data_IF_714077150237
#
_entry.id   IF_714077150237
#
_cell.length_a   1.000
_cell.length_b   1.000
_cell.length_c   1.000
_cell.angle_alpha   90.00
_cell.angle_beta   90.00
_cell.angle_gamma   90.00
#
_symmetry.space_group_name_H-M   'P 1'
#
loop_
_entity.id
_entity.type
_entity.pdbx_description
1 polymer ?
#
# COMPACT_ATOMS: atom_id res chain seq x y z
N UNK A 1 34.28 -70.20 30.63
CA UNK A 1 34.72 -71.82 30.59
C UNK A 1 36.39 -71.21 29.45
N UNK A 2 37.37 -71.81 30.63
CA UNK A 2 38.51 -71.75 30.32
C UNK A 2 39.02 -73.07 29.23
N UNK A 3 39.02 -72.97 28.19
CA UNK A 3 39.35 -73.84 27.27
C UNK A 3 40.64 -74.56 27.48
N UNK A 4 40.38 -75.77 27.90
CA UNK A 4 41.78 -76.59 28.59
C UNK A 4 42.31 -77.63 27.34
N UNK A 5 43.18 -77.69 27.24
CA UNK A 5 43.55 -78.64 25.72
C UNK A 5 44.14 -80.14 26.74
N UNK A 6 43.76 -81.43 26.31
CA UNK A 6 44.90 -82.22 26.30
C UNK A 6 46.06 -81.99 26.69
N UNK A 7 46.62 -82.86 27.47
CA UNK A 7 48.45 -83.24 27.41
C UNK A 7 48.81 -83.50 26.06
N UNK A 8 48.59 -83.91 25.40
CA UNK A 8 48.96 -84.61 24.23
C UNK A 8 49.03 -82.97 22.98
N UNK A 9 47.91 -82.90 22.91
CA UNK A 9 47.54 -81.12 22.37
C UNK A 9 48.52 -80.30 22.70
N UNK A 10 48.27 -79.84 24.04
CA UNK A 10 48.97 -79.00 24.70
C UNK A 10 50.92 -79.31 24.16
N UNK A 11 51.11 -80.13 24.23
CA UNK A 11 52.74 -80.31 24.30
C UNK A 11 52.88 -79.92 22.66
N UNK A 12 52.02 -80.66 21.44
CA UNK A 12 52.19 -80.10 20.14
C UNK A 12 52.30 -79.20 19.63
N UNK A 13 51.14 -78.40 20.18
CA UNK A 13 51.10 -76.75 20.16
C UNK A 13 52.34 -76.11 21.13
N UNK A 14 52.76 -76.26 21.76
CA UNK A 14 53.88 -75.70 22.74
C UNK A 14 55.30 -76.04 21.64
N UNK A 15 55.14 -77.22 20.92
CA UNK A 15 56.64 -77.15 20.01
C UNK A 15 56.21 -76.79 18.88
N UNK A 16 54.91 -76.61 18.37
CA UNK A 16 54.87 -75.38 17.07
C UNK A 16 55.25 -73.76 17.54
N UNK A 17 55.14 -73.61 18.57
CA UNK A 17 55.40 -72.35 19.30
C UNK A 17 56.42 -71.78 19.32
N UNK A 18 57.29 -72.65 20.47
CA UNK A 18 58.58 -72.65 20.42
C UNK A 18 59.30 -72.47 19.01
N UNK A 19 58.95 -73.36 18.12
CA UNK A 19 59.40 -73.05 17.09
C UNK A 19 59.51 -72.02 16.39
N UNK A 20 58.48 -71.35 16.32
CA UNK A 20 58.01 -70.00 15.58
C UNK A 20 58.84 -68.61 16.29
N UNK A 21 58.58 -69.03 18.14
CA UNK A 21 59.71 -67.88 18.79
C UNK A 21 60.54 -67.92 18.44
N UNK A 22 61.75 -68.94 17.80
CA UNK A 22 63.00 -69.39 17.64
C UNK A 22 62.98 -68.59 16.36
N UNK A 23 62.60 -68.67 15.27
CA UNK A 23 62.18 -68.38 13.83
C UNK A 23 62.28 -66.82 13.94
N UNK A 24 61.25 -67.05 14.56
CA UNK A 24 60.68 -64.86 14.59
C UNK A 24 62.01 -64.18 15.34
N UNK A 25 62.24 -64.56 16.63
CA UNK A 25 63.35 -64.23 17.34
C UNK A 25 65.32 -64.31 16.83
N UNK A 26 65.02 -65.06 15.23
CA UNK A 26 66.08 -65.00 14.60
C UNK A 26 66.20 -64.15 13.49
N UNK A 27 65.05 -64.14 12.95
CA UNK A 27 64.39 -62.73 12.54
C UNK A 27 64.87 -61.10 13.41
N UNK A 28 64.57 -60.89 13.98
CA UNK A 28 64.56 -59.91 15.23
C UNK A 28 65.73 -59.53 14.94
N UNK A 29 67.04 -60.80 15.30
CA UNK A 29 68.59 -60.61 15.39
C UNK A 29 69.20 -60.04 13.83
N UNK A 30 68.48 -60.44 12.54
CA UNK A 30 69.04 -59.81 11.75
C UNK A 30 68.02 -58.49 11.31
N UNK A 31 67.08 -58.08 12.00
CA UNK A 31 66.32 -56.72 11.68
C UNK A 31 67.67 -55.46 12.03
N UNK A 32 68.60 -55.43 12.91
CA UNK A 32 68.88 -54.32 13.14
C UNK A 32 70.26 -54.45 12.13
N UNK A 33 70.95 -55.02 11.08
CA UNK A 33 71.33 -54.76 10.09
C UNK A 33 70.72 -54.09 8.95
N UNK A 34 69.56 -54.99 8.91
CA UNK A 34 68.88 -54.31 7.71
C UNK A 34 68.28 -52.92 8.42
N UNK A 35 68.41 -52.02 9.62
CA UNK A 35 67.85 -51.03 9.74
C UNK A 35 69.49 -50.20 9.21
N UNK A 36 70.60 -50.61 9.81
CA UNK A 36 71.90 -49.97 9.36
C UNK A 36 71.46 -49.40 7.87
N UNK A 37 71.10 -50.65 6.95
CA UNK A 37 71.37 -50.22 5.69
C UNK A 37 70.21 -49.94 5.02
N UNK A 38 69.24 -48.90 5.84
CA UNK A 38 67.75 -48.20 5.57
C UNK A 38 68.09 -47.25 4.64
N UNK A 39 68.88 -46.26 4.43
CA UNK A 39 69.19 -45.41 3.97
C UNK A 39 69.59 -45.83 2.03
N UNK A 40 70.53 -46.81 1.79
CA UNK A 40 70.67 -47.73 0.81
C UNK A 40 69.60 -48.14 0.28
N UNK A 41 68.74 -49.35 0.99
CA UNK A 41 67.28 -49.20 0.44
C UNK A 41 66.23 -48.73 0.14
N UNK A 42 66.14 -47.88 1.09
CA UNK A 42 65.34 -46.19 0.55
C UNK A 42 65.99 -46.04 -0.61
N UNK A 43 67.43 -45.78 -1.51
CA UNK A 43 67.43 -44.99 -2.18
C UNK A 43 67.38 -46.21 -3.58
N UNK A 44 67.71 -47.39 -3.60
CA UNK A 44 66.84 -48.38 -4.21
C UNK A 44 65.56 -48.21 -4.48
N UNK A 45 64.91 -48.25 -3.92
CA UNK A 45 62.96 -47.69 -3.82
C UNK A 45 62.84 -46.65 -4.89
N UNK A 46 63.34 -45.87 -4.30
CA UNK A 46 63.81 -44.30 -4.84
C UNK A 46 64.01 -43.83 -6.06
N UNK A 47 65.13 -44.79 -6.41
CA UNK A 47 65.98 -45.32 -8.19
C UNK A 47 64.91 -45.91 -8.74
N UNK A 48 64.48 -47.08 -8.17
CA UNK A 48 62.84 -47.43 -9.14
C UNK A 48 62.28 -46.86 -9.41
N UNK A 49 61.42 -45.88 -8.51
CA UNK A 49 60.31 -44.86 -9.12
C UNK A 49 60.75 -44.09 -9.41
N UNK A 50 62.29 -43.47 -9.66
CA UNK A 50 62.74 -42.67 -10.30
C UNK A 50 62.57 -42.87 -12.20
N UNK A 51 62.90 -43.86 -11.87
CA UNK A 51 63.35 -45.09 -13.15
C UNK A 51 61.83 -44.95 -14.23
N UNK A 52 60.72 -45.54 -13.54
CA UNK A 52 59.55 -45.21 -13.46
C UNK A 52 59.04 -44.19 -14.61
N UNK A 53 59.50 -42.79 -13.20
CA UNK A 53 59.04 -41.85 -14.10
C UNK A 53 59.87 -40.91 -15.71
N UNK A 54 60.64 -41.21 -15.47
CA UNK A 54 61.39 -41.31 -17.02
C UNK A 54 61.15 -42.55 -17.79
N UNK A 55 60.53 -43.49 -17.42
CA UNK A 55 59.78 -44.29 -19.00
C UNK A 55 58.49 -43.67 -19.29
N UNK A 56 57.85 -43.13 -18.18
CA UNK A 56 56.24 -42.44 -17.90
C UNK A 56 56.76 -40.97 -19.10
N UNK A 57 57.75 -39.92 -18.77
CA UNK A 57 58.14 -39.37 -19.16
C UNK A 57 58.06 -39.61 -20.97
N UNK A 58 59.19 -40.72 -21.28
CA UNK A 58 59.08 -41.09 -22.81
C UNK A 58 58.66 -41.64 -23.13
N UNK A 59 56.88 -42.21 -22.57
CA UNK A 59 56.05 -42.67 -23.04
C UNK A 59 54.64 -41.15 -23.33
N UNK A 60 55.17 -40.42 -22.35
CA UNK A 60 54.28 -38.90 -22.65
C UNK A 60 54.87 -38.32 -23.56
N UNK A 61 55.91 -37.94 -24.06
CA UNK A 61 57.30 -37.56 -25.34
C UNK A 61 56.98 -38.18 -26.46
N UNK A 62 56.37 -39.72 -26.75
CA UNK A 62 55.89 -40.69 -27.42
C UNK A 62 54.64 -39.87 -28.04
N UNK A 63 53.80 -40.40 -27.30
CA UNK A 63 52.63 -39.96 -27.44
C UNK A 63 52.04 -38.47 -27.75
N UNK A 64 52.76 -37.71 -27.61
CA UNK A 64 52.48 -35.85 -27.81
C UNK A 64 53.43 -36.10 -29.28
N UNK A 65 54.71 -36.37 -30.08
CA UNK A 65 55.15 -36.91 -31.15
C UNK A 65 53.74 -37.61 -31.97
N UNK A 66 53.24 -38.63 -31.65
CA UNK A 66 52.31 -39.27 -32.90
C UNK A 66 50.92 -39.04 -32.75
N UNK A 67 50.70 -38.04 -31.66
CA UNK A 67 49.48 -37.07 -31.62
C UNK A 67 49.42 -36.08 -32.94
N UNK A 68 51.21 -34.96 -32.68
CA UNK A 68 51.16 -34.38 -33.53
C UNK A 68 51.42 -34.65 -35.51
N UNK A 69 51.62 -36.06 -35.38
CA UNK A 69 52.20 -36.61 -36.72
C UNK A 69 50.74 -36.85 -37.31
N UNK A 70 49.91 -37.21 -35.99
CA UNK A 70 48.21 -37.52 -36.72
C UNK A 70 47.57 -36.38 -37.03
N UNK A 71 47.40 -35.25 -36.40
CA UNK A 71 47.16 -33.97 -37.00
C UNK A 71 47.73 -33.41 -38.43
N UNK A 72 48.87 -34.17 -38.78
CA UNK A 72 49.56 -33.77 -40.03
C UNK A 72 49.24 -34.69 -41.03
N UNK A 73 48.66 -36.12 -40.67
CA UNK A 73 48.59 -37.53 -41.34
C UNK A 73 47.09 -37.14 -41.87
N UNK A 74 46.19 -36.77 -41.31
CA UNK A 74 44.76 -36.13 -41.54
C UNK A 74 44.22 -35.52 -42.40
N UNK A 75 45.40 -34.58 -42.62
CA UNK A 75 45.35 -33.72 -44.19
C UNK A 75 45.64 -34.47 -45.54
N UNK A 76 46.34 -35.75 -46.07
CA UNK A 76 47.14 -36.45 -46.31
C UNK A 76 46.65 -37.74 -47.01
N UNK A 77 46.66 -38.17 -48.26
CA UNK A 77 45.59 -39.43 -48.93
C UNK A 77 46.36 -40.88 -48.39
N UNK A 78 47.62 -40.73 -47.64
CA UNK A 78 47.89 -41.88 -47.69
C UNK A 78 47.59 -42.46 -45.78
N UNK A 79 46.15 -43.09 -46.32
CA UNK A 79 45.44 -43.41 -45.40
C UNK A 79 46.38 -45.23 -44.65
N UNK A 80 47.39 -45.53 -44.94
CA UNK A 80 48.08 -46.37 -44.43
C UNK A 80 48.67 -46.20 -43.26
N UNK A 81 49.99 -45.00 -43.34
CA UNK A 81 50.41 -44.44 -42.58
C UNK A 81 49.81 -44.09 -41.29
N UNK A 82 48.44 -43.47 -41.70
CA UNK A 82 47.31 -42.73 -40.64
C UNK A 82 47.07 -44.36 -39.50
N UNK A 83 46.89 -45.03 -40.26
CA UNK A 83 46.16 -46.23 -39.73
C UNK A 83 47.12 -46.84 -38.37
N UNK A 84 48.62 -47.25 -39.28
CA UNK A 84 49.67 -47.53 -38.54
C UNK A 84 50.05 -46.88 -37.18
N UNK A 85 50.12 -45.35 -37.46
CA UNK A 85 49.90 -44.09 -36.29
C UNK A 85 48.79 -44.18 -35.69
N UNK A 86 47.61 -44.29 -35.91
CA UNK A 86 46.54 -44.36 -34.73
C UNK A 86 46.95 -46.22 -34.01
N UNK A 87 47.09 -47.08 -34.39
CA UNK A 87 47.68 -48.46 -34.00
C UNK A 87 48.65 -48.00 -32.18
N UNK A 88 49.73 -47.15 -33.13
CA UNK A 88 50.50 -46.40 -32.27
C UNK A 88 50.22 -45.98 -31.31
N UNK A 89 49.43 -45.06 -31.48
CA UNK A 89 48.71 -44.18 -30.08
C UNK A 89 47.81 -45.01 -29.40
N UNK A 90 47.41 -46.03 -30.08
CA UNK A 90 46.50 -46.91 -29.11
C UNK A 90 47.78 -47.85 -27.81
N UNK A 91 48.21 -48.04 -28.33
CA UNK A 91 49.39 -49.00 -27.84
C UNK A 91 50.61 -48.11 -26.73
N UNK A 92 50.88 -46.91 -27.23
CA UNK A 92 51.48 -45.99 -26.02
C UNK A 92 50.38 -45.40 -25.46
N UNK A 93 49.17 -45.38 -25.53
CA UNK A 93 48.03 -44.83 -24.52
C UNK A 93 47.81 -46.28 -23.54
N UNK A 94 48.30 -47.04 -24.04
CA UNK A 94 47.55 -48.28 -22.79
C UNK A 94 48.96 -48.92 -21.82
N UNK A 95 50.43 -48.41 -23.10
CA UNK A 95 51.66 -48.34 -21.73
C UNK A 95 51.44 -47.22 -21.12
N UNK A 96 50.80 -46.50 -21.20
CA UNK A 96 50.84 -44.66 -20.64
C UNK A 96 49.96 -45.30 -19.31
N UNK A 97 48.61 -45.80 -19.14
CA UNK A 97 47.56 -46.06 -18.42
C UNK A 97 48.58 -47.26 -17.75
N UNK A 98 49.22 -48.33 -18.13
CA UNK A 98 49.68 -49.14 -17.45
C UNK A 98 51.16 -48.62 -16.25
N UNK A 99 51.75 -47.90 -16.63
CA UNK A 99 52.57 -47.03 -16.15
C UNK A 99 52.08 -45.96 -14.94
N UNK A 100 51.31 -45.15 -15.42
CA UNK A 100 51.07 -44.79 -14.50
C UNK A 100 50.01 -45.21 -13.29
N UNK A 101 49.28 -46.80 -13.14
CA UNK A 101 49.09 -47.22 -12.42
C UNK A 101 50.27 -47.80 -11.86
N UNK A 102 51.31 -48.31 -12.27
CA UNK A 102 52.46 -48.40 -11.87
C UNK A 102 53.16 -47.85 -10.81
N UNK A 103 53.32 -46.70 -11.43
CA UNK A 103 53.49 -45.33 -10.77
C UNK A 103 52.89 -45.47 -9.59
N UNK A 104 51.36 -44.90 -9.41
CA UNK A 104 50.61 -44.93 -8.61
C UNK A 104 50.52 -45.85 -7.58
N UNK A 105 50.86 -47.42 -8.16
CA UNK A 105 50.88 -47.97 -6.79
C UNK A 105 52.36 -48.12 -5.88
N UNK A 106 53.29 -47.94 -6.49
CA UNK A 106 54.85 -47.67 -6.28
C UNK A 106 54.57 -46.81 -5.19
N UNK A 107 53.89 -45.39 -5.87
CA UNK A 107 54.03 -44.58 -4.79
C UNK A 107 52.87 -44.13 -3.58
N UNK A 108 51.59 -45.10 -3.57
CA UNK A 108 51.19 -45.44 -2.52
C UNK A 108 51.30 -46.46 -1.58
N UNK A 109 52.78 -47.41 -1.96
CA UNK A 109 52.45 -48.30 -1.31
C UNK A 109 53.90 -48.07 -0.36
N UNK A 110 54.85 -47.16 -0.74
CA UNK A 110 56.00 -47.35 -0.65
C UNK A 110 56.66 -45.34 -0.18
N UNK A 111 55.68 -45.03 1.09
CA UNK A 111 55.74 -43.70 1.58
C UNK A 111 56.99 -43.04 2.50
N UNK A 112 56.86 -44.53 3.43
CA UNK A 112 57.98 -44.49 4.53
C UNK A 112 58.91 -45.80 4.55
N UNK A 113 59.72 -46.47 3.96
CA UNK A 113 60.08 -47.56 3.96
C UNK A 113 60.29 -48.06 5.29
N UNK A 114 61.07 -46.85 6.08
CA UNK A 114 61.97 -47.20 7.22
C UNK A 114 60.88 -47.12 8.45
N UNK A 115 59.72 -46.16 8.00
CA UNK A 115 58.68 -46.29 8.97
C UNK A 115 57.84 -47.92 8.80
N UNK A 116 58.10 -48.36 7.88
CA UNK A 116 57.16 -49.49 8.02
C UNK A 116 58.34 -51.02 8.56
N UNK A 117 59.56 -50.52 8.07
CA UNK A 117 60.61 -51.54 8.46
C UNK A 117 60.53 -51.25 10.81
N UNK A 118 60.61 -49.97 11.00
CA UNK A 118 60.46 -49.87 12.44
C UNK A 118 58.95 -50.96 13.05
N UNK A 119 57.89 -50.27 12.45
CA UNK A 119 56.41 -51.11 12.68
C UNK A 119 56.54 -52.83 12.36
N UNK A 120 57.26 -53.36 12.11
CA UNK A 120 57.19 -54.38 11.54
C UNK A 120 57.57 -55.05 12.39
N UNK A 121 59.34 -54.50 12.88
CA UNK A 121 59.65 -54.62 14.42
C UNK A 121 59.16 -54.75 15.66
N UNK A 122 58.22 -53.55 15.63
CA UNK A 122 57.37 -53.52 17.20
C UNK A 122 55.99 -54.64 16.81
N UNK A 123 55.75 -54.65 15.46
CA UNK A 123 54.79 -56.03 15.88
C UNK A 123 55.06 -57.47 16.26
N UNK A 124 56.04 -57.64 15.89
CA UNK A 124 57.37 -58.77 16.09
C UNK A 124 57.82 -58.44 17.18
N UNK A 125 58.16 -57.71 18.00
CA UNK A 125 58.36 -57.69 19.29
C UNK A 125 56.89 -57.96 19.98
N UNK A 126 55.95 -57.44 19.82
CA UNK A 126 54.73 -57.52 20.45
C UNK A 126 54.00 -59.15 20.20
N UNK A 127 54.07 -59.86 19.28
CA UNK A 127 53.78 -61.19 19.00
C UNK A 127 55.00 -61.72 19.36
N UNK A 128 55.77 -61.39 19.84
CA UNK A 128 57.15 -62.61 20.53
C UNK A 128 56.95 -62.72 22.26
N UNK A 129 56.01 -61.24 22.30
CA UNK A 129 55.88 -61.44 23.97
C UNK A 129 54.23 -61.61 24.16
N UNK A 130 53.16 -61.64 23.10
CA UNK A 130 51.88 -62.32 23.52
C UNK A 130 52.06 -64.21 22.71
N UNK A 131 52.87 -64.61 22.23
CA UNK A 131 53.67 -65.98 21.62
C UNK A 131 54.31 -66.48 22.82
N UNK A 132 54.82 -65.71 23.76
CA UNK A 132 55.80 -66.02 25.03
C UNK A 132 54.99 -66.60 26.11
N UNK A 133 53.70 -65.97 25.88
CA UNK A 133 53.00 -65.61 27.49
C UNK A 133 51.91 -67.04 27.10
N UNK A 134 51.55 -67.04 25.93
CA UNK A 134 50.64 -68.20 25.29
C UNK A 134 51.47 -69.66 25.67
N UNK A 135 52.72 -69.64 24.87
CA UNK A 135 53.30 -70.79 25.34
C UNK A 135 53.42 -71.14 26.77
N UNK A 136 53.92 -70.55 27.95
CA UNK A 136 54.12 -70.63 29.11
C UNK A 136 52.76 -70.59 30.08
N UNK A 137 51.37 -69.93 29.35
CA UNK A 137 50.46 -70.41 29.68
C UNK A 137 50.26 -72.08 29.11
N UNK A 138 49.89 -72.63 28.48
CA UNK A 138 49.60 -73.81 27.54
C UNK A 138 51.07 -74.77 28.33
N UNK A 139 51.90 -74.70 29.09
CA UNK A 139 53.10 -75.23 29.67
C UNK A 139 52.70 -75.89 30.71
N UNK A 140 52.15 -74.75 31.70
CA UNK A 140 51.91 -74.65 33.24
C UNK A 140 50.37 -75.00 33.40
N UNK A 141 49.49 -74.43 32.70
CA UNK A 141 48.05 -74.87 32.90
C UNK A 141 47.45 -75.70 31.55
N UNK A 142 47.90 -75.79 30.74
CA UNK A 142 47.32 -76.35 29.19
C UNK A 142 46.08 -75.59 28.78
N UNK A 143 46.15 -74.28 29.07
CA UNK A 143 45.13 -73.23 28.79
C UNK A 143 45.92 -72.23 27.12
N UNK A 144 45.01 -71.71 27.03
CA UNK A 144 45.76 -70.15 26.12
C UNK A 144 44.83 -69.08 26.19
N UNK A 145 44.00 -68.67 27.05
CA UNK A 145 43.06 -67.71 27.51
C UNK A 145 43.85 -66.30 26.67
N UNK A 146 45.16 -66.14 27.21
CA UNK A 146 45.78 -64.80 26.64
C UNK A 146 45.29 -64.82 25.21
N UNK A 147 45.97 -65.80 24.26
CA UNK A 147 45.50 -65.35 23.20
C UNK A 147 44.02 -65.52 22.68
N UNK A 148 43.23 -65.56 23.25
CA UNK A 148 41.72 -65.56 23.01
C UNK A 148 41.24 -64.48 23.34
N UNK A 149 41.40 -63.88 24.73
CA UNK A 149 41.59 -62.23 24.84
C UNK A 149 41.90 -61.84 24.21
N UNK A 150 43.15 -61.70 23.55
CA UNK A 150 44.36 -60.86 22.65
C UNK A 150 43.55 -61.11 21.25
N UNK A 151 43.19 -61.91 20.69
CA UNK A 151 42.31 -61.53 19.66
C UNK A 151 40.52 -61.32 19.47
N UNK A 152 39.89 -61.92 20.40
CA UNK A 152 38.32 -61.14 21.25
C UNK A 152 38.49 -59.62 21.05
N UNK A 153 39.99 -59.11 21.69
CA UNK A 153 40.23 -57.43 22.05
C UNK A 153 40.23 -56.73 20.63
N UNK A 154 41.01 -57.45 19.74
CA UNK A 154 41.12 -57.07 18.37
C UNK A 154 40.38 -57.15 17.69
N UNK A 155 39.41 -57.65 17.65
CA UNK A 155 38.14 -57.95 16.65
C UNK A 155 37.21 -57.03 17.37
N UNK A 156 36.69 -56.85 18.38
CA UNK A 156 36.14 -55.05 18.84
C UNK A 156 36.80 -53.96 18.51
N UNK A 157 38.20 -54.02 18.60
CA UNK A 157 38.48 -52.72 18.42
C UNK A 157 38.42 -52.30 16.83
N UNK A 158 38.36 -53.82 15.88
CA UNK A 158 38.51 -53.02 14.61
C UNK A 158 37.09 -53.04 14.28
N UNK A 159 35.93 -53.80 15.03
CA UNK A 159 34.62 -53.14 14.58
C UNK A 159 34.08 -51.94 14.60
N UNK A 160 34.80 -51.52 16.55
CA UNK A 160 34.59 -50.20 16.40
C UNK A 160 35.23 -49.19 15.59
N UNK A 161 36.40 -49.57 15.04
CA UNK A 161 37.03 -48.69 14.12
C UNK A 161 36.46 -48.71 12.66
N UNK A 162 36.07 -49.79 12.36
CA UNK A 162 34.97 -49.50 11.22
C UNK A 162 33.84 -48.72 11.14
N UNK A 163 32.79 -48.71 12.53
CA UNK A 163 31.95 -47.83 12.92
C UNK A 163 32.32 -46.78 13.15
N UNK A 164 33.39 -45.99 13.69
CA UNK A 164 34.00 -44.92 13.36
C UNK A 164 33.94 -44.07 11.73
N UNK A 165 34.65 -45.07 11.30
CA UNK A 165 34.69 -44.60 9.78
C UNK A 165 33.21 -44.48 8.92
N UNK A 166 32.57 -44.84 9.33
CA UNK A 166 31.25 -45.14 8.90
C UNK A 166 30.19 -44.09 9.20
N UNK A 167 30.51 -43.86 10.69
CA UNK A 167 29.73 -42.44 11.22
C UNK A 167 30.26 -41.36 10.72
N UNK A 168 31.87 -41.21 10.64
CA UNK A 168 32.64 -39.83 9.95
C UNK A 168 31.93 -39.68 8.50
N UNK A 169 31.97 -40.74 7.69
CA UNK A 169 31.68 -41.03 6.28
C UNK A 169 30.24 -40.23 6.45
N UNK A 170 29.20 -40.44 6.91
CA UNK A 170 27.80 -40.23 7.03
C UNK A 170 28.00 -38.51 7.78
N UNK A 171 28.52 -38.25 8.34
CA UNK A 171 28.89 -36.96 8.79
C UNK A 171 29.55 -35.87 7.79
N UNK A 172 30.34 -36.36 6.77
CA UNK A 172 30.98 -35.46 6.12
C UNK A 172 30.21 -35.13 4.86
N UNK A 173 29.19 -36.63 5.02
CA UNK A 173 28.42 -36.30 3.58
C UNK A 173 26.99 -35.11 4.34
N UNK A 174 26.46 -35.15 5.54
CA UNK A 174 25.44 -34.67 6.16
C UNK A 174 26.11 -32.96 6.09
N UNK A 175 27.23 -32.79 5.95
CA UNK A 175 27.54 -31.21 6.59
C UNK A 175 27.95 -31.20 5.03
N UNK A 176 27.83 -31.96 3.95
CA UNK A 176 28.26 -31.50 2.81
C UNK A 176 26.68 -30.52 1.98
N UNK A 177 25.80 -31.84 2.37
CA UNK A 177 24.37 -31.47 2.37
C UNK A 177 23.70 -29.92 3.02
N UNK A 178 24.08 -30.08 3.81
CA UNK A 178 23.25 -29.11 5.29
C UNK A 178 24.25 -27.69 4.45
N UNK A 179 25.51 -28.04 4.22
CA UNK A 179 26.02 -26.55 3.56
C UNK A 179 25.55 -25.94 2.15
N UNK A 180 25.23 -27.28 1.50
CA UNK A 180 24.60 -26.69 0.05
C UNK A 180 22.57 -26.20 0.36
N UNK A 181 22.40 -26.83 1.15
CA UNK A 181 21.05 -26.39 1.89
C UNK A 181 21.15 -24.39 2.11
N UNK A 182 21.92 -24.61 3.01
CA UNK A 182 22.26 -23.17 3.70
C UNK A 182 22.58 -22.30 2.70
N UNK A 183 23.25 -22.39 1.57
CA UNK A 183 23.83 -21.92 0.66
C UNK A 183 22.86 -21.54 -0.51
N UNK A 184 21.51 -22.32 -0.46
CA UNK A 184 20.77 -21.82 -1.07
C UNK A 184 19.35 -21.28 -0.67
N UNK A 185 19.43 -21.64 0.58
CA UNK A 185 18.69 -21.01 1.78
C UNK A 185 18.67 -19.25 1.71
N UNK A 186 20.50 -18.97 1.90
CA UNK A 186 20.88 -17.46 1.91
C UNK A 186 20.33 -16.96 0.48
N UNK A 187 21.15 -17.41 -0.88
CA UNK A 187 20.76 -16.86 -2.06
C UNK A 187 18.56 -16.65 -2.13
N UNK A 188 18.20 -17.52 -1.55
CA UNK A 188 16.60 -17.43 -1.54
C UNK A 188 16.50 -16.39 -0.65
N UNK A 189 16.70 -16.01 0.38
CA UNK A 189 16.48 -15.14 1.01
C UNK A 189 16.93 -13.54 0.22
N UNK A 190 18.43 -13.88 -0.26
CA UNK A 190 18.56 -12.07 -0.94
C UNK A 190 18.07 -11.99 -1.80
N UNK A 191 17.47 -12.83 -2.50
CA UNK A 191 16.35 -12.37 -3.70
C UNK A 191 15.03 -12.14 -2.76
N UNK A 192 14.08 -12.62 -2.49
CA UNK A 192 13.29 -12.24 -1.24
C UNK A 192 13.75 -10.90 -0.69
N UNK A 193 14.64 -10.23 -0.44
CA UNK A 193 14.46 -9.56 0.64
C UNK A 193 14.98 -8.15 -0.86
N UNK A 194 15.49 -8.69 -1.98
CA UNK A 194 16.10 -7.56 -3.46
C UNK A 194 14.21 -7.77 -4.17
N UNK A 195 13.34 -8.48 -3.77
CA UNK A 195 12.29 -8.32 -4.42
C UNK A 195 11.28 -7.27 -3.40
N UNK A 196 11.10 -8.04 -2.14
CA UNK A 196 10.54 -6.70 -1.03
C UNK A 196 10.80 -4.85 -1.46
N UNK A 197 12.29 -4.67 -1.26
CA UNK A 197 12.75 -4.08 -1.34
C UNK A 197 12.08 -2.92 -2.84
N UNK A 198 12.17 -3.77 -3.78
CA UNK A 198 11.77 -3.46 -4.83
C UNK A 198 9.88 -2.62 -4.69
N UNK A 199 9.50 -3.44 -4.81
CA UNK A 199 7.91 -3.51 -3.71
C UNK A 199 8.12 -2.39 -3.49
N UNK A 200 8.80 -2.12 -1.90
CA UNK A 200 8.49 -0.90 -1.00
C UNK A 200 8.99 0.12 -1.93
N UNK A 201 9.99 0.29 -2.92
CA UNK A 201 10.60 1.44 -3.59
C UNK A 201 8.93 2.07 -4.90
N UNK A 202 8.54 0.65 -5.31
CA UNK A 202 7.20 0.93 -5.96
C UNK A 202 6.03 1.53 -5.31
N UNK A 203 5.37 1.13 -3.66
CA UNK A 203 4.72 1.84 -3.13
C UNK A 203 4.80 3.13 -2.36
N UNK A 204 6.04 3.23 -2.28
CA UNK A 204 6.46 4.54 -1.48
C UNK A 204 6.45 5.84 -2.82
N UNK A 205 6.48 4.85 -4.43
CA UNK A 205 6.15 5.99 -5.45
C UNK A 205 4.74 6.06 -5.84
N UNK A 206 4.05 5.23 -5.24
CA UNK A 206 2.39 5.00 -5.72
C UNK A 206 1.99 5.97 -4.58
N UNK A 207 2.10 5.90 -3.28
CA UNK A 207 1.96 7.23 -2.61
C UNK A 207 2.70 8.28 -2.81
N UNK A 208 3.38 8.89 -3.26
CA UNK A 208 3.80 10.00 -3.77
C UNK A 208 3.15 10.62 -4.78
N UNK A 209 2.83 10.03 -5.62
CA UNK A 209 1.72 10.30 -6.66
C UNK A 209 0.38 10.68 -6.53
N UNK A 210 -0.31 9.53 -5.70
CA UNK A 210 -1.22 9.75 -4.80
C UNK A 210 -1.14 11.36 -4.30
N UNK A 211 -0.25 11.34 -3.55
CA UNK A 211 -0.29 12.65 -2.27
C UNK A 211 -0.08 13.93 -3.48
N UNK A 212 0.22 13.82 -4.39
CA UNK A 212 0.83 15.17 -5.36
C UNK A 212 -0.33 15.08 -5.92
N UNK A 213 -1.27 14.24 -6.88
CA UNK A 213 -2.55 14.60 -7.74
C UNK A 213 -3.79 14.75 -6.50
N UNK A 214 -4.14 14.48 -5.05
CA UNK A 214 -4.78 15.00 -3.72
C UNK A 214 -4.54 16.19 -3.84
N UNK A 215 -3.38 16.68 -3.37
CA UNK A 215 -2.74 17.83 -3.07
C UNK A 215 -2.85 19.06 -4.33
N UNK A 216 -2.95 18.63 -5.42
CA UNK A 216 -3.74 19.31 -6.81
C UNK A 216 -4.87 19.79 -6.76
N UNK A 217 -5.76 18.45 -6.92
CA UNK A 217 -7.13 18.05 -6.76
C UNK A 217 -7.76 18.75 -5.12
N UNK A 218 -7.65 18.86 -4.80
CA UNK A 218 -7.84 20.08 -3.35
C UNK A 218 -7.83 21.69 -3.53
N UNK A 219 -6.33 21.65 -4.03
CA UNK A 219 -6.18 23.41 -4.53
C UNK A 219 -7.53 23.58 -5.78
N UNK A 220 -7.34 23.16 -6.42
CA UNK A 220 -8.48 22.71 -7.72
C UNK A 220 -9.86 23.37 -6.90
N UNK A 221 -10.02 21.93 -6.21
CA UNK A 221 -11.61 22.36 -6.37
C UNK A 221 -12.06 23.38 -4.70
N UNK A 222 -10.70 23.81 -4.13
CA UNK A 222 -10.80 25.24 -2.74
C UNK A 222 -11.27 26.61 -3.72
N UNK A 223 -10.42 26.38 -4.95
CA UNK A 223 -10.08 27.48 -5.95
C UNK A 223 -11.96 27.73 -6.75
N UNK A 224 -12.32 26.36 -7.00
CA UNK A 224 -13.84 26.43 -7.64
C UNK A 224 -14.60 27.09 -6.91
N UNK A 225 -14.94 25.96 -5.28
CA UNK A 225 -15.22 26.79 -4.27
C UNK A 225 -15.22 28.35 -4.14
N UNK A 226 -14.33 28.89 -3.88
CA UNK A 226 -14.17 30.19 -3.83
C UNK A 226 -14.48 31.16 -4.57
N UNK A 227 -14.71 30.41 -6.47
CA UNK A 227 -14.76 31.48 -7.60
C UNK A 227 -16.31 31.42 -7.18
N UNK A 228 -16.95 30.27 -7.44
CA UNK A 228 -18.60 29.85 -7.06
C UNK A 228 -19.17 31.07 -5.93
N UNK A 229 -18.54 30.82 -4.58
CA UNK A 229 -18.74 31.74 -3.43
C UNK A 229 -18.61 33.02 -3.79
N UNK A 230 -17.64 33.76 -4.35
CA UNK A 230 -17.25 35.23 -5.13
C UNK A 230 -18.83 35.66 -5.79
N UNK A 231 -18.90 34.57 -6.70
CA UNK A 231 -19.78 34.90 -7.91
C UNK A 231 -20.99 35.08 -7.67
N UNK A 232 -21.49 34.28 -6.70
CA UNK A 232 -22.81 34.42 -5.68
C UNK A 232 -22.77 35.08 -4.90
N UNK A 233 -22.11 35.66 -4.35
CA UNK A 233 -21.75 36.76 -3.61
C UNK A 233 -21.84 38.31 -4.25
N UNK A 234 -21.68 38.64 -5.02
CA UNK A 234 -21.49 39.65 -5.92
C UNK A 234 -22.92 39.53 -6.38
N UNK A 235 -23.69 38.56 -7.07
CA UNK A 235 -24.93 38.85 -7.94
C UNK A 235 -26.17 38.42 -6.38
N UNK A 236 -26.01 38.30 -5.64
CA UNK A 236 -26.50 38.34 -4.03
C UNK A 236 -26.46 39.94 -3.94
N UNK A 237 -25.27 40.31 -3.81
CA UNK A 237 -25.16 42.16 -3.49
C UNK A 237 -25.78 42.76 -4.63
N UNK A 238 -25.43 42.34 -5.66
CA UNK A 238 -26.52 43.55 -6.79
C UNK A 238 -27.67 43.38 -6.44
N UNK A 239 -28.78 41.83 -6.23
CA UNK A 239 -29.86 41.64 -6.00
C UNK A 239 -30.01 42.84 -4.88
N UNK A 240 -29.39 42.75 -3.97
CA UNK A 240 -29.41 43.77 -3.13
C UNK A 240 -29.98 45.26 -3.14
N UNK A 241 -28.66 45.67 -3.91
CA UNK A 241 -28.99 46.89 -4.25
C UNK A 241 -30.15 47.26 -5.12
N UNK A 242 -30.76 46.57 -6.27
CA UNK A 242 -31.94 46.60 -7.00
C UNK A 242 -32.84 46.62 -5.75
N UNK A 243 -33.10 45.79 -4.81
CA UNK A 243 -34.08 46.05 -3.91
C UNK A 243 -34.11 47.02 -3.17
N UNK A 244 -32.74 47.75 -2.78
CA UNK A 244 -32.60 48.91 -1.88
C UNK A 244 -33.26 49.98 -2.73
N UNK A 245 -33.04 50.00 -4.02
CA UNK A 245 -33.07 51.05 -4.92
C UNK A 245 -35.04 50.73 -5.11
N UNK A 246 -35.48 50.15 -5.10
CA UNK A 246 -36.87 49.52 -5.12
C UNK A 246 -37.67 49.83 -3.96
N UNK A 247 -37.31 49.65 -2.84
CA UNK A 247 -37.94 50.07 -1.75
C UNK A 247 -37.67 51.64 -1.96
N UNK A 248 -36.54 52.47 -2.05
CA UNK A 248 -36.54 54.14 -2.24
C UNK A 248 -37.36 54.38 -3.28
N UNK A 249 -37.68 54.01 -4.52
CA UNK A 249 -38.55 54.60 -4.89
C UNK A 249 -39.85 54.18 -4.61
N UNK A 250 -40.26 52.76 -4.03
CA UNK A 250 -41.93 52.90 -3.60
C UNK A 250 -41.45 54.10 -2.03
N UNK A 251 -41.01 54.08 -1.83
CA UNK A 251 -40.73 55.74 -0.41
C UNK A 251 -41.27 56.67 -0.96
N UNK A 252 -40.56 56.88 -2.48
CA UNK A 252 -40.52 58.20 -3.00
C UNK A 252 -42.32 58.02 -3.36
N UNK A 253 -42.62 56.80 -3.93
CA UNK A 253 -44.31 57.00 -4.25
C UNK A 253 -44.67 57.23 -3.01
N UNK A 254 -44.70 56.18 -1.98
CA UNK A 254 -44.89 56.73 -0.68
C UNK A 254 -45.86 58.37 -0.22
N UNK A 255 -44.45 59.02 -0.39
CA UNK A 255 -44.20 60.67 -0.12
C UNK A 255 -45.19 61.09 -1.16
N UNK A 256 -45.03 60.75 -2.00
CA UNK A 256 -45.38 61.75 -2.85
C UNK A 256 -47.31 61.46 -3.22
N UNK A 257 -47.41 60.60 -2.57
CA UNK A 257 -49.10 59.98 -2.24
C UNK A 257 -49.67 60.69 -1.39
N UNK A 258 -48.62 60.62 -0.11
CA UNK A 258 -49.22 61.11 0.57
C UNK A 258 -49.37 62.48 0.86
N UNK A 259 -48.02 63.21 0.26
CA UNK A 259 -48.28 65.07 -0.35
C UNK A 259 -49.37 65.02 -0.85
N UNK A 260 -49.90 64.68 -2.09
CA UNK A 260 -50.92 64.83 -2.61
C UNK A 260 -52.06 64.70 -2.10
N UNK A 261 -52.75 63.76 -1.24
CA UNK A 261 -53.35 63.36 -0.44
C UNK A 261 -53.73 64.33 0.75
N UNK A 262 -52.84 64.64 0.96
CA UNK A 262 -52.59 65.95 1.98
C UNK A 262 -52.78 66.99 1.58
N UNK A 263 -52.26 67.49 0.09
CA UNK A 263 -52.91 68.54 -0.47
C UNK A 263 -54.51 68.62 -1.13
N UNK A 264 -54.71 67.61 -1.50
CA UNK A 264 -56.27 67.24 -1.72
C UNK A 264 -57.19 67.96 -0.80
N UNK A 265 -56.74 66.96 0.48
CA UNK A 265 -57.70 66.81 1.73
C UNK A 265 -57.66 68.29 2.01
N UNK A 266 -56.88 69.37 1.56
CA UNK A 266 -56.46 70.74 2.50
C UNK A 266 -57.69 71.44 1.44
N UNK A 267 -57.04 71.05 0.18
CA UNK A 267 -57.66 71.81 -1.06
C UNK A 267 -59.43 71.60 -0.91
N UNK A 268 -59.70 70.38 -0.67
CA UNK A 268 -61.57 70.05 0.21
C UNK A 268 -61.94 70.45 0.53
N UNK A 269 -61.21 70.43 2.09
CA UNK A 269 -61.66 71.62 3.30
C UNK A 269 -62.12 73.18 2.95
N UNK A 270 -60.93 73.66 2.52
CA UNK A 270 -60.62 74.81 2.00
C UNK A 270 -61.91 75.10 1.24
N UNK A 271 -62.68 74.64 0.34
CA UNK A 271 -63.34 74.65 -0.43
C UNK A 271 -64.96 74.22 -0.29
N UNK A 272 -65.13 73.22 0.74
CA UNK A 272 -65.62 73.25 1.36
C UNK A 272 -66.37 74.21 2.59
N UNK A 273 -64.94 74.92 3.01
CA UNK A 273 -65.61 75.88 3.92
C UNK A 273 -65.99 77.27 3.41
N UNK A 274 -65.24 77.78 1.95
CA UNK A 274 -66.24 78.66 0.69
C UNK A 274 -67.22 78.07 0.84
N UNK A 275 -67.27 77.18 0.65
CA UNK A 275 -68.91 77.00 0.02
C UNK A 275 -70.19 76.63 1.31
N UNK A 276 -69.44 76.60 2.27
CA UNK A 276 -70.66 76.97 4.24
C UNK A 276 -70.50 78.38 3.62
N UNK A 277 -69.75 79.24 3.31
CA UNK A 277 -69.31 80.44 3.82
C UNK A 277 -70.40 81.07 3.08
N UNK A 278 -70.57 80.51 1.37
CA UNK A 278 -71.08 81.56 0.36
C UNK A 278 -73.11 80.98 0.57
N UNK A 279 -73.05 79.53 1.27
CA UNK A 279 -74.74 78.89 1.56
C UNK A 279 -74.41 79.85 2.65
N UNK A 280 -73.90 80.41 4.17
CA UNK A 280 -74.36 81.31 4.78
C UNK A 280 -74.81 82.87 4.47
N UNK A 281 -74.15 83.24 3.53
CA UNK A 281 -74.36 84.63 2.80
C UNK A 281 -75.40 84.28 1.94
N UNK A 282 -75.91 83.60 1.19
CA UNK A 282 -76.83 82.98 0.46
C UNK A 282 -78.41 83.11 1.58
N UNK A 283 -78.31 82.39 2.05
CA UNK A 283 -79.35 82.10 3.26
C UNK A 283 -79.30 83.91 3.78
N UNK A 284 -78.42 84.45 4.29
CA UNK A 284 -78.56 85.46 5.21
C UNK A 284 -79.37 86.53 3.95
N UNK A 285 -78.94 86.66 2.66
CA UNK A 285 -79.76 87.00 1.69
C UNK A 285 -81.55 87.24 1.18
N UNK A 286 -81.08 85.87 1.68
CA UNK A 286 -82.88 85.33 1.11
C UNK A 286 -83.54 85.31 2.41
N UNK A 287 -82.76 85.44 3.83
CA UNK A 287 -83.75 86.11 4.75
C UNK A 287 -84.08 86.98 4.66
N UNK A 288 -83.22 88.13 3.90
CA UNK A 288 -83.45 89.79 3.89
C UNK A 288 -84.25 89.92 3.00
N UNK A 289 -84.16 89.91 1.62
CA UNK A 289 -84.45 89.69 0.76
C UNK A 289 -86.11 89.18 1.14
N UNK A 290 -86.94 87.93 1.70
CA UNK A 290 -87.98 87.16 2.08
C UNK A 290 -88.49 88.48 3.00
N UNK A 291 -87.43 89.28 4.28
CA UNK A 291 -88.15 90.27 5.14
C UNK A 291 -88.53 91.53 4.43
N UNK A 292 -87.82 91.71 3.30
CA UNK A 292 -88.01 92.94 2.65
C UNK A 292 -89.48 92.57 1.76
N UNK A 293 -89.41 91.56 1.10
CA UNK A 293 -90.69 90.96 0.54
C UNK A 293 -92.09 91.19 1.17
N UNK A 294 -91.97 90.67 2.42
CA UNK A 294 -92.93 90.58 3.30
C UNK A 294 -93.38 92.09 4.10
N UNK A 295 -92.26 92.95 3.89
CA UNK A 295 -93.16 94.19 4.53
C UNK A 295 -93.27 94.66 3.57
N UNK A 296 -93.11 94.51 2.28
CA UNK A 296 -93.45 95.36 0.79
C UNK A 296 -95.13 94.57 0.74
N UNK A 297 -95.09 93.30 1.41
CA UNK A 297 -96.55 92.87 0.96
C UNK A 297 -97.32 93.43 2.19
N UNK A 298 -96.65 93.78 3.33
CA UNK A 298 -97.43 94.30 4.71
C UNK A 298 -97.91 96.00 3.74
N UNK A 299 -97.08 96.64 3.39
CA UNK A 299 -97.37 98.21 2.93
C UNK A 299 -98.36 98.17 1.92
N UNK A 300 -98.38 96.97 1.20
CA UNK A 300 -99.83 97.14 -0.13
C UNK A 300 -100.81 96.33 0.61
N UNK A 301 -100.94 95.73 1.63
CA UNK A 301 -101.64 95.12 2.21
C UNK A 301 -102.64 96.75 2.84
N UNK A 302 -101.89 97.50 3.47
CA UNK A 302 -102.25 98.63 4.62
C UNK A 302 -102.77 99.29 3.71
N UNK A 303 -101.96 99.99 2.24
CA UNK A 303 -102.34 100.36 1.34
C UNK A 303 -103.99 100.64 1.23
N UNK A 304 -104.09 98.86 0.47
CA UNK A 304 -105.17 98.04 0.25
C UNK A 304 -106.14 98.63 0.84
N UNK A 305 -105.87 98.42 2.40
CA UNK A 305 -106.95 98.40 3.17
C UNK A 305 -107.30 100.39 4.05
N UNK A 306 -106.64 100.85 3.30
CA UNK A 306 -106.66 102.28 3.61
C UNK A 306 -107.87 102.55 2.16
N UNK A 307 -107.40 101.89 0.70
CA UNK A 307 -108.38 102.35 -0.30
C UNK A 307 -109.66 101.63 0.02
N UNK A 308 -109.43 100.77 0.49
CA UNK A 308 -110.82 100.24 1.16
C UNK A 308 -111.46 101.15 1.75
N UNK A 309 -111.31 101.44 3.27
CA UNK A 309 -112.52 102.77 3.98
C UNK A 309 -112.40 104.08 2.91
N UNK A 310 -111.26 104.41 2.03
CA UNK A 310 -111.87 105.34 1.08
C UNK A 310 -113.18 105.15 0.28
N UNK A 311 -112.96 103.79 -0.04
CA UNK A 311 -114.34 103.60 -0.95
C UNK A 311 -115.31 103.15 -0.27
N UNK A 312 -115.62 102.90 1.34
CA UNK A 312 -116.51 102.72 2.01
C UNK A 312 -116.95 104.34 2.15
N UNK A 313 -115.86 104.82 2.66
CA UNK A 313 -116.47 106.47 2.95
C UNK A 313 -117.20 107.21 1.49
N UNK A 314 -116.71 106.72 0.51
CA UNK A 314 -117.31 107.14 -0.92
C UNK A 314 -119.26 106.84 -1.15
N UNK A 315 -118.94 105.14 -1.12
CA UNK A 315 -120.31 104.84 -0.98
C UNK A 315 -120.78 105.10 0.27
N UNK A 316 -120.84 105.75 1.19
CA UNK A 316 -121.99 106.00 2.09
C UNK A 316 -121.79 107.29 2.10
N UNK A 317 -121.31 108.63 1.54
CA UNK A 317 -121.51 109.67 0.92
C UNK A 317 -122.11 109.71 -0.13
N UNK A 318 -122.35 108.56 -1.09
CA UNK A 318 -123.28 108.17 -2.06
C UNK A 318 -124.44 107.73 -2.06
N UNK A 319 -125.00 107.04 -1.15
CA UNK A 319 -125.77 106.37 -0.05
C UNK A 319 -126.53 107.55 0.55
N UNK A 320 -125.74 108.34 1.42
CA UNK A 320 -126.55 109.86 1.84
C UNK A 320 -126.88 110.75 1.05
N UNK A 321 -126.37 110.58 0.12
CA UNK A 321 -126.90 111.86 -1.30
C UNK A 321 -128.12 111.08 -2.01
N UNK A 322 -127.99 109.94 -2.27
CA UNK A 322 -129.37 109.77 -3.12
C UNK A 322 -130.66 109.32 -1.98
N UNK A 323 -130.20 109.30 -0.86
CA UNK A 323 -131.09 109.33 0.56
C UNK A 323 -132.26 110.67 0.37
N UNK A 324 -131.18 111.59 0.40
CA UNK A 324 -131.39 113.16 0.18
C UNK A 324 -132.10 113.56 -0.91
N UNK A 325 -131.93 112.80 -1.92
CA UNK A 325 -132.84 113.17 -3.38
C UNK A 325 -134.32 112.45 -3.11
N UNK A 326 -134.32 110.94 -2.83
CA UNK A 326 -135.69 110.67 -2.62
C UNK A 326 -136.61 111.45 -1.22
N UNK A 327 -136.21 111.63 -0.38
CA UNK A 327 -136.66 112.67 0.57
C UNK A 327 -137.65 113.45 -0.08
N UNK A 328 -136.69 114.61 -0.98
CA UNK A 328 -137.10 115.41 -1.60
C UNK A 328 -138.59 115.61 -2.52
N UNK A 329 -137.90 114.44 -3.37
CA UNK A 329 -139.18 114.29 -4.30
C UNK A 329 -140.35 113.54 -3.50
N UNK A 330 -140.21 112.54 -2.70
CA UNK A 330 -141.68 112.47 -2.15
C UNK A 330 -142.39 113.58 -1.35
N UNK A 331 -141.62 115.02 -0.52
CA UNK A 331 -141.91 115.90 0.00
C UNK A 331 -143.12 116.65 -1.66
N UNK A 332 -142.64 116.38 -2.66
CA UNK A 332 -143.02 117.85 -3.71
C UNK A 332 -144.40 116.88 -4.40
N UNK A 333 -144.75 115.60 -4.23
CA UNK A 333 -145.53 115.18 -4.07
C UNK A 333 -146.93 114.80 -2.99
N UNK A 334 -146.45 114.98 -1.84
CA UNK A 334 -147.46 115.03 -1.04
C UNK A 334 -148.10 116.66 -0.71
N UNK A 335 -147.65 117.91 -0.98
CA UNK A 335 -148.28 119.12 -1.69
C UNK A 335 -149.32 119.56 -2.81
N UNK A 336 -149.25 118.26 -3.72
CA UNK A 336 -150.21 118.78 -4.69
C UNK A 336 -151.27 117.78 -4.38
N UNK A 337 -151.61 116.96 -3.70
CA UNK A 337 -152.64 115.97 -3.12
C UNK A 337 -153.76 116.29 -2.01
N UNK A 338 -152.94 118.10 -1.51
CA UNK A 338 -154.13 118.49 -0.23
C UNK A 338 -154.39 120.02 -0.64
N UNK A 339 -155.14 120.24 -2.32
CA UNK A 339 -155.58 120.86 -2.80
C UNK A 339 -157.12 120.57 -3.49
N UNK A 340 -156.78 119.52 -2.88
CA UNK A 340 -158.33 119.25 -3.32
C UNK A 340 -159.40 118.22 -2.26
N UNK A 341 -159.75 119.46 -1.34
CA UNK A 341 -160.93 119.81 -0.74
C UNK A 341 -160.85 121.36 -0.03
#
# INVERSE_FOLDING_TARGET
>A
MAFKLTPTESLRACGVLEESLEKMSFLGSITPDILQHREELSQVVGEEISRIIQEQRQLEGKYEKLIAQRAVLKGLTNKSKFKENQREIQEVSRLLRESTKSLCRNLKENPNFAGNLLKIQQEREGLLELLGHTLSEMKKHGTFETLLVFVAEGKSTQEKAHEILKKEREAVEEVKRLGAELAREKLEHQKEVAEHKTAILHLKEQILAVKSKTQIDIRYARNEAKAKRSSTARMYHQLMEEQHDRIKDLQGKCTTETRVHDETVHFLKDRHEQLQNELAEWNAKYQQDTLAKQVQLQELQERKAANAQRLENFQRRWQEEMATIKQKEEERQRLVELEAL
#
